data_IF_674444058345
#
_entry.id   IF_674444058345
#
_cell.length_a   1.000
_cell.length_b   1.000
_cell.length_c   1.000
_cell.angle_alpha   90.00
_cell.angle_beta   90.00
_cell.angle_gamma   90.00
#
_symmetry.space_group_name_H-M   'P 1'
#
loop_
_entity.id
_entity.type
_entity.pdbx_description
1 polymer ?
#
# COMPACT_ATOMS: atom_id res chain seq x y z
N UNK A 1 28.50 -20.43 17.65
CA UNK A 1 27.43 -19.22 18.83
C UNK A 1 26.94 -18.33 18.40
N UNK A 2 25.65 -18.29 18.16
CA UNK A 2 24.78 -17.11 18.27
C UNK A 2 25.13 -16.39 19.49
N UNK A 3 25.46 -15.21 18.99
CA UNK A 3 25.97 -13.95 20.03
C UNK A 3 24.51 -13.57 20.72
N UNK A 4 24.41 -14.00 21.72
CA UNK A 4 22.81 -13.48 22.74
C UNK A 4 23.26 -11.52 22.33
N UNK A 5 22.98 -10.90 21.10
CA UNK A 5 23.13 -9.57 20.87
C UNK A 5 21.49 -9.15 21.20
N UNK A 6 21.30 -7.99 22.15
CA UNK A 6 19.91 -7.46 22.23
C UNK A 6 19.49 -7.21 21.27
N UNK A 7 18.44 -7.81 20.81
CA UNK A 7 17.81 -7.70 19.63
C UNK A 7 16.95 -5.87 20.15
N UNK A 8 17.50 -5.08 19.85
CA UNK A 8 16.65 -3.84 19.90
C UNK A 8 16.42 -3.48 18.76
N UNK A 9 15.09 -3.11 18.23
CA UNK A 9 15.02 -2.71 17.11
C UNK A 9 15.50 -1.17 16.28
N UNK A 10 16.73 -1.19 16.85
CA UNK A 10 17.34 -0.21 16.81
C UNK A 10 18.89 -0.30 15.76
N UNK A 11 19.46 -2.06 15.98
CA UNK A 11 20.04 -1.98 15.37
C UNK A 11 19.92 -3.14 13.71
N UNK A 12 18.21 -3.42 14.11
CA UNK A 12 18.37 -3.94 12.44
C UNK A 12 17.56 -2.98 11.52
N UNK A 13 17.05 -1.77 11.87
CA UNK A 13 16.65 -0.80 10.80
C UNK A 13 17.00 -0.03 10.31
N UNK A 14 19.03 0.65 10.61
CA UNK A 14 19.62 1.62 10.26
C UNK A 14 20.70 1.37 9.57
N UNK A 15 21.10 0.02 10.26
CA UNK A 15 22.56 -0.04 9.41
C UNK A 15 22.72 -1.24 8.31
N UNK A 16 21.39 -1.94 8.20
CA UNK A 16 21.30 -2.55 7.30
C UNK A 16 20.51 -2.27 5.93
N UNK A 17 19.37 -1.51 6.58
CA UNK A 17 18.65 -1.16 5.03
C UNK A 17 18.60 0.22 4.93
N UNK A 18 18.51 0.86 3.82
CA UNK A 18 18.87 2.17 3.29
C UNK A 18 17.54 2.78 3.79
N UNK A 19 16.50 2.67 3.86
CA UNK A 19 15.25 2.97 3.92
C UNK A 19 14.44 1.54 4.77
N UNK A 20 13.78 1.96 6.02
CA UNK A 20 12.55 0.93 6.55
C UNK A 20 11.00 2.04 6.32
N UNK A 21 10.30 1.02 6.01
CA UNK A 21 9.14 1.37 6.03
C UNK A 21 7.92 1.24 6.89
N UNK A 22 7.40 1.50 7.67
CA UNK A 22 6.30 0.46 8.04
C UNK A 22 4.62 1.31 7.36
N UNK A 23 3.40 0.35 7.60
CA UNK A 23 2.46 0.11 7.34
C UNK A 23 1.49 0.27 8.22
N UNK A 24 0.45 1.23 8.50
CA UNK A 24 -0.40 0.79 9.29
C UNK A 24 -1.87 1.27 8.56
N UNK A 25 -2.70 -0.60 8.20
CA UNK A 25 -3.82 0.12 8.26
C UNK A 25 -4.98 0.96 8.85
N UNK A 26 -5.71 1.49 8.48
CA UNK A 26 -6.48 2.85 9.30
C UNK A 26 -7.49 1.75 9.47
N UNK A 27 -7.69 0.73 10.78
CA UNK A 27 -9.31 -0.41 10.30
C UNK A 27 -10.21 0.46 11.22
N UNK A 28 -10.22 1.32 11.20
CA UNK A 28 -11.18 2.08 12.71
C UNK A 28 -10.45 3.50 12.76
N UNK A 29 -11.43 3.86 13.41
CA UNK A 29 -11.43 5.43 14.08
C UNK A 29 -10.26 5.81 14.84
N UNK A 30 -9.50 6.30 14.62
CA UNK A 30 -8.71 6.41 16.06
C UNK A 30 -8.95 7.59 16.71
N UNK A 31 -8.86 7.49 18.01
CA UNK A 31 -9.16 8.90 19.27
C UNK A 31 -7.60 9.60 18.64
N UNK A 32 -8.58 10.90 19.28
CA UNK A 32 -6.88 11.85 19.41
C UNK A 32 -5.60 11.79 20.36
N UNK A 33 -5.72 10.60 21.21
CA UNK A 33 -4.88 10.17 22.09
C UNK A 33 -4.00 9.38 21.13
N UNK A 34 -4.61 8.36 21.20
CA UNK A 34 -4.04 6.98 20.35
C UNK A 34 -3.24 7.62 19.03
N UNK A 35 -3.27 8.46 18.58
CA UNK A 35 -2.63 9.38 17.03
C UNK A 35 -1.71 10.26 17.74
N UNK A 36 -1.87 10.88 18.91
CA UNK A 36 -1.00 11.47 19.62
C UNK A 36 0.28 10.35 20.05
N UNK A 37 -0.11 9.11 19.98
CA UNK A 37 0.33 8.24 21.29
C UNK A 37 1.51 7.68 19.60
N UNK A 38 0.73 7.76 18.53
CA UNK A 38 1.25 7.12 17.51
C UNK A 38 2.57 8.04 17.29
N UNK A 39 2.15 9.30 17.13
CA UNK A 39 3.41 10.55 16.78
C UNK A 39 4.74 10.78 17.15
N UNK A 40 4.57 10.39 18.31
CA UNK A 40 5.35 9.96 19.03
C UNK A 40 6.42 8.76 18.84
N UNK A 41 6.02 7.94 18.48
CA UNK A 41 6.82 6.48 17.43
C UNK A 41 7.24 7.46 16.49
N UNK A 42 6.19 7.92 15.90
CA UNK A 42 6.59 8.05 14.13
C UNK A 42 8.05 9.22 14.23
N UNK A 43 8.40 10.32 15.23
CA UNK A 43 9.07 11.27 15.59
C UNK A 43 10.03 10.47 16.01
N UNK A 44 10.15 9.21 16.73
CA UNK A 44 11.28 8.68 18.06
C UNK A 44 11.94 8.03 16.58
N UNK A 45 11.57 7.43 15.53
CA UNK A 45 12.13 6.23 14.47
C UNK A 45 12.53 6.87 13.29
N UNK A 46 13.61 6.67 12.76
CA UNK A 46 14.48 6.64 11.47
C UNK A 46 13.48 6.20 10.72
N UNK A 47 12.22 6.37 10.39
CA UNK A 47 11.68 5.29 9.24
C UNK A 47 10.51 6.42 8.89
N UNK A 48 9.84 5.48 7.76
CA UNK A 48 8.96 5.93 6.92
C UNK A 48 7.69 5.42 7.19
N UNK A 49 7.06 6.19 8.17
CA UNK A 49 5.32 5.68 8.59
C UNK A 49 4.64 5.79 7.25
N UNK A 50 3.55 5.07 7.11
CA UNK A 50 2.70 4.81 5.90
C UNK A 50 1.76 4.43 5.98
N UNK A 51 0.42 5.02 6.17
CA UNK A 51 -1.06 4.84 6.61
C UNK A 51 -1.61 4.41 4.98
N UNK A 52 -2.09 3.28 5.35
CA UNK A 52 -2.95 2.78 4.60
C UNK A 52 -4.66 2.65 4.42
N UNK A 53 -5.59 3.36 3.96
CA UNK A 53 -6.71 3.09 3.86
C UNK A 53 -7.03 1.70 3.99
N UNK A 54 -8.57 1.96 4.96
CA UNK A 54 -8.96 0.29 5.09
C UNK A 54 -9.87 -0.12 3.69
N UNK A 55 -9.65 -0.79 2.85
CA UNK A 55 -10.26 -1.54 2.04
C UNK A 55 -11.37 -2.89 2.21
N UNK A 56 -12.55 -2.49 2.00
CA UNK A 56 -13.43 -3.62 2.95
C UNK A 56 -13.86 -4.58 1.76
N UNK A 57 -13.19 -5.56 1.72
CA UNK A 57 -13.27 -6.65 1.09
C UNK A 57 -13.90 -8.08 1.25
N UNK A 58 -15.15 -8.51 0.64
CA UNK A 58 -15.68 -9.44 0.88
C UNK A 58 -16.94 -9.14 1.29
N UNK A 59 -17.34 -8.01 1.36
CA UNK A 59 -18.88 -7.25 1.38
C UNK A 59 -19.21 -6.75 3.22
N UNK A 60 -17.36 -6.66 3.66
CA UNK A 60 -17.52 -5.99 5.44
C UNK A 60 -18.12 -4.73 4.71
N UNK A 61 -18.88 -4.00 5.83
CA UNK A 61 -19.58 -2.78 5.96
C UNK A 61 -18.39 -1.78 6.40
N UNK A 62 -17.34 -2.07 7.48
CA UNK A 62 -16.34 -1.31 8.00
C UNK A 62 -15.87 -0.42 6.78
N UNK A 63 -16.03 0.71 7.19
CA UNK A 63 -15.17 2.07 6.84
C UNK A 63 -14.34 2.35 7.78
N UNK A 64 -12.63 2.34 7.24
CA UNK A 64 -11.68 3.55 8.21
C UNK A 64 -12.12 4.84 7.72
N UNK A 65 -11.67 5.99 8.61
CA UNK A 65 -11.29 7.64 7.72
C UNK A 65 -10.47 7.55 6.59
N UNK A 66 -11.32 8.42 5.59
CA UNK A 66 -10.65 9.04 4.41
C UNK A 66 -9.80 9.66 4.19
N UNK A 67 -9.20 9.67 3.79
CA UNK A 67 -7.85 10.79 3.76
C UNK A 67 -8.18 11.66 4.02
N UNK A 68 -9.12 12.52 3.85
CA UNK A 68 -9.25 13.75 4.12
C UNK A 68 -9.62 14.08 5.92
N UNK A 69 -10.42 12.96 6.42
CA UNK A 69 -10.21 13.12 7.90
C UNK A 69 -8.92 12.63 8.38
N UNK A 70 -8.39 11.78 7.26
CA UNK A 70 -7.35 10.90 8.64
C UNK A 70 -6.03 12.19 8.42
N UNK A 71 -6.22 13.15 7.36
CA UNK A 71 -5.18 14.33 6.98
C UNK A 71 -5.56 15.43 8.45
N UNK A 72 -6.68 15.61 7.82
CA UNK A 72 -7.51 16.74 9.08
C UNK A 72 -6.93 16.20 11.04
N UNK A 73 -6.91 15.07 11.09
CA UNK A 73 -7.18 14.68 12.18
C UNK A 73 -5.32 14.42 12.77
N UNK A 74 -4.79 14.50 11.72
CA UNK A 74 -3.29 13.96 12.03
C UNK A 74 -2.81 16.04 11.93
N UNK A 75 -3.50 16.81 11.21
CA UNK A 75 -3.05 18.35 10.91
C UNK A 75 -3.45 18.84 12.83
N UNK A 76 -4.62 18.26 13.31
CA UNK A 76 -5.32 18.78 14.41
C UNK A 76 -4.57 18.31 15.45
N UNK A 77 -3.94 16.84 15.74
CA UNK A 77 -2.98 16.33 16.55
C UNK A 77 -1.50 17.00 16.88
N UNK A 78 -1.20 16.98 15.35
CA UNK A 78 0.32 17.38 15.29
C UNK A 78 0.67 19.20 15.45
N UNK A 79 -0.56 20.09 15.41
CA UNK A 79 -0.45 21.06 15.84
C UNK A 79 -0.59 22.41 14.99
N UNK A 80 -0.87 21.87 13.43
CA UNK A 80 -0.77 22.60 12.27
C UNK A 80 -0.69 21.51 10.66
N UNK A 81 -0.55 22.43 9.86
CA UNK A 81 -0.84 22.07 8.30
C UNK A 81 -0.13 20.77 8.23
N UNK A 82 -0.31 19.96 6.93
CA UNK A 82 0.67 19.12 6.88
C UNK A 82 0.67 19.81 5.68
N UNK A 83 2.19 19.45 4.96
CA UNK A 83 2.83 20.61 3.88
C UNK A 83 3.51 19.17 2.87
N UNK A 84 3.16 19.42 1.95
CA UNK A 84 3.58 18.15 0.07
C UNK A 84 4.55 18.03 0.25
N UNK A 85 5.58 17.07 0.25
CA UNK A 85 7.40 16.81 0.02
C UNK A 85 7.08 15.81 -0.90
N UNK A 86 7.70 16.43 -2.01
CA UNK A 86 8.13 15.86 -3.32
C UNK A 86 8.97 15.32 -2.73
N UNK A 87 9.40 13.82 -2.43
CA UNK A 87 10.10 13.03 -1.93
C UNK A 87 10.38 11.70 -2.45
N UNK A 88 12.14 11.05 -2.68
CA UNK A 88 11.90 10.26 -2.99
C UNK A 88 12.29 8.98 -2.56
N UNK A 89 11.11 8.72 -1.79
CA UNK A 89 10.48 7.64 -0.93
C UNK A 89 10.65 5.82 -1.45
N UNK A 90 10.77 6.29 -3.01
CA UNK A 90 10.51 5.16 -4.10
C UNK A 90 9.31 5.37 -4.90
N UNK A 91 9.30 4.29 -5.58
CA UNK A 91 7.52 4.45 -6.76
C UNK A 91 6.82 3.83 -6.55
N UNK A 92 6.66 3.79 -5.12
CA UNK A 92 4.96 3.18 -4.42
C UNK A 92 4.38 4.26 -5.34
N UNK A 93 2.39 3.94 -4.71
CA UNK A 93 1.32 5.08 -4.81
C UNK A 93 1.43 5.76 -3.59
N UNK A 94 2.60 5.85 -2.13
CA UNK A 94 2.44 6.50 -1.22
C UNK A 94 2.25 8.48 -2.27
N UNK A 95 1.30 9.09 -1.30
CA UNK A 95 1.76 10.74 -1.05
C UNK A 95 2.16 11.12 -0.34
N UNK A 96 3.10 11.96 -0.31
CA UNK A 96 3.98 12.43 1.18
C UNK A 96 3.58 13.17 1.73
N UNK A 97 3.39 13.51 2.63
CA UNK A 97 3.43 14.71 3.37
C UNK A 97 3.98 14.86 4.74
N UNK A 98 4.46 16.24 4.98
CA UNK A 98 5.50 16.35 6.30
C UNK A 98 4.65 17.15 7.37
N UNK A 99 5.04 16.42 8.64
CA UNK A 99 4.68 17.05 10.15
C UNK A 99 4.99 18.60 10.12
N UNK A 100 4.37 19.55 10.69
CA UNK A 100 4.85 20.54 11.55
C UNK A 100 6.42 20.46 11.70
N UNK A 101 6.44 19.06 12.45
CA UNK A 101 7.84 18.96 13.00
C UNK A 101 9.33 18.55 11.61
N UNK A 102 8.60 18.27 10.26
CA UNK A 102 9.35 18.39 9.02
C UNK A 102 9.19 16.68 8.73
N UNK A 103 8.78 15.75 9.51
CA UNK A 103 8.74 14.36 9.59
C UNK A 103 8.28 14.18 8.38
N UNK A 104 8.81 13.30 7.36
CA UNK A 104 7.34 12.80 6.39
C UNK A 104 6.67 11.82 6.85
N UNK A 105 5.22 11.63 6.29
CA UNK A 105 4.61 10.65 6.79
C UNK A 105 3.45 10.15 5.23
N UNK A 106 3.55 8.55 4.80
CA UNK A 106 2.95 8.68 3.39
C UNK A 106 1.47 8.03 4.16
N UNK A 107 0.77 8.17 2.72
CA UNK A 107 -1.07 7.99 2.42
C UNK A 107 -1.06 6.95 1.27
N UNK A 108 -1.45 5.58 1.58
CA UNK A 108 -1.74 4.92 -0.01
C UNK A 108 -3.55 4.50 0.55
N UNK A 109 -4.01 6.01 0.04
CA UNK A 109 -5.65 5.71 -0.20
C UNK A 109 -6.49 5.64 -1.41
N UNK A 110 -6.47 4.53 -1.47
CA UNK A 110 -7.04 3.80 -2.67
C UNK A 110 -8.51 4.16 -3.32
N UNK A 111 -9.49 4.13 -2.08
CA UNK A 111 -11.14 4.68 -2.31
C UNK A 111 -11.51 5.84 -2.05
N UNK A 112 -10.84 6.50 -0.73
CA UNK A 112 -11.25 8.10 -1.19
C UNK A 112 -10.53 9.15 -1.49
N UNK A 113 -9.15 8.37 -2.16
CA UNK A 113 -7.70 9.10 -2.48
C UNK A 113 -7.39 8.69 -3.71
N UNK A 114 -7.96 8.04 -5.10
CA UNK A 114 -7.41 6.99 -5.31
C UNK A 114 -6.40 7.44 -6.40
N UNK A 115 -5.06 7.04 -6.67
CA UNK A 115 -3.81 6.96 -7.13
C UNK A 115 -4.18 6.04 -8.98
N UNK A 116 -5.14 5.58 -9.37
CA UNK A 116 -5.42 4.53 -10.47
C UNK A 116 -4.71 5.10 -11.47
N UNK A 117 -5.31 6.69 -11.94
CA UNK A 117 -4.40 6.99 -13.19
C UNK A 117 -2.77 6.98 -13.21
N UNK A 118 -2.10 6.93 -12.27
CA UNK A 118 -0.72 6.67 -12.08
C UNK A 118 -0.37 5.07 -11.99
N UNK A 119 -1.31 4.43 -11.57
CA UNK A 119 -1.19 2.65 -10.99
C UNK A 119 -0.32 2.18 -12.25
N UNK A 120 0.31 1.73 -12.27
CA UNK A 120 1.59 1.08 -12.86
C UNK A 120 2.14 -0.54 -12.50
N UNK A 121 0.77 -1.14 -11.44
CA UNK A 121 1.38 -2.54 -10.65
C UNK A 121 -0.12 -3.52 -11.20
N UNK A 122 0.96 -4.71 -11.30
CA UNK A 122 0.04 -6.16 -11.29
C UNK A 122 0.74 -6.77 -10.45
N UNK A 123 -0.20 -7.81 -10.18
CA UNK A 123 0.09 -8.90 -9.37
C UNK A 123 0.25 -10.13 -10.15
N UNK A 124 1.36 -10.93 -9.10
CA UNK A 124 1.55 -12.79 -9.69
C UNK A 124 0.95 -13.38 -8.85
N UNK A 125 0.09 -14.07 -8.65
CA UNK A 125 -0.83 -14.32 -7.64
C UNK A 125 -0.15 -16.39 -7.61
N UNK A 126 0.09 -16.91 -6.45
CA UNK A 126 0.74 -18.38 -6.42
C UNK A 126 0.38 -19.34 -7.09
N UNK A 127 -0.29 -19.47 -7.65
CA UNK A 127 -1.20 -20.38 -8.28
C UNK A 127 -0.90 -19.64 -10.29
N UNK A 128 0.36 -18.68 -10.16
CA UNK A 128 0.33 -17.90 -11.88
C UNK A 128 -0.37 -16.88 -12.38
N UNK A 129 -1.32 -16.49 -11.82
CA UNK A 129 -2.67 -16.18 -12.74
C UNK A 129 -1.38 -14.34 -12.15
N UNK A 130 -1.89 -13.60 -13.45
CA UNK A 130 -1.32 -12.22 -13.58
C UNK A 130 -2.79 -11.13 -13.25
N UNK A 131 -2.63 -10.65 -12.02
CA UNK A 131 -3.75 -9.99 -11.64
C UNK A 131 -3.68 -8.42 -12.33
N UNK A 132 -4.32 -7.89 -13.03
CA UNK A 132 -4.12 -6.01 -13.52
C UNK A 132 -4.39 -5.54 -12.09
N UNK A 133 -5.39 -5.09 -11.54
CA UNK A 133 -5.77 -4.49 -10.27
C UNK A 133 -6.15 -5.63 -9.10
N UNK A 134 -5.87 -4.58 -7.56
CA UNK A 134 -6.11 -5.82 -6.56
C UNK A 134 -7.89 -5.45 -6.23
N UNK A 135 -8.54 -4.70 -6.56
CA UNK A 135 -9.99 -4.74 -6.97
C UNK A 135 -10.87 -5.61 -7.59
N UNK A 136 -10.53 -5.80 -8.67
CA UNK A 136 -11.06 -6.42 -9.77
C UNK A 136 -10.18 -8.03 -10.18
N UNK A 137 -11.58 -8.88 -10.63
CA UNK A 137 -10.99 -9.86 -10.97
C UNK A 137 -10.96 -10.62 -12.15
N UNK A 138 -10.09 -8.93 -12.89
CA UNK A 138 -9.74 -9.45 -14.40
C UNK A 138 -7.60 -10.07 -14.12
N UNK A 139 -7.59 -11.82 -14.59
CA UNK A 139 -6.73 -12.16 -14.43
C UNK A 139 -5.92 -12.38 -15.93
N UNK A 140 -4.80 -12.41 -15.62
CA UNK A 140 -4.42 -13.53 -17.42
C UNK A 140 -3.02 -14.60 -17.31
N UNK A 141 -3.65 -15.99 -17.62
CA UNK A 141 -3.69 -17.03 -17.13
C UNK A 141 -1.66 -17.56 -17.52
N UNK A 142 -0.95 -17.36 -17.11
CA UNK A 142 0.57 -17.35 -17.14
C UNK A 142 0.68 -18.77 -16.92
N UNK A 143 -0.05 -19.67 -15.80
CA UNK A 143 0.90 -20.87 -15.28
C UNK A 143 0.91 -21.63 -16.86
N UNK A 144 -0.66 -21.64 -17.16
CA UNK A 144 -0.58 -22.17 -18.20
C UNK A 144 0.19 -22.09 -19.52
N UNK A 145 0.61 -20.87 -19.75
CA UNK A 145 1.49 -20.99 -21.09
C UNK A 145 2.99 -21.23 -20.61
N UNK A 146 3.46 -20.80 -19.56
CA UNK A 146 4.60 -21.73 -19.17
C UNK A 146 4.75 -22.83 -19.19
N UNK A 147 3.43 -23.83 -18.56
CA UNK A 147 3.56 -25.24 -18.24
C UNK A 147 3.04 -25.80 -19.73
N UNK A 148 2.67 -25.02 -20.73
CA UNK A 148 2.89 -25.74 -22.30
C UNK A 148 3.89 -25.51 -23.11
N UNK A 149 5.14 -24.98 -22.43
CA UNK A 149 6.32 -24.98 -22.65
C UNK A 149 6.64 -23.44 -23.95
N UNK A 150 5.61 -22.38 -23.62
CA UNK A 150 5.65 -20.66 -24.47
C UNK A 150 7.01 -20.55 -24.21
N UNK A 151 7.28 -19.81 -25.29
CA UNK A 151 8.74 -19.26 -25.44
C UNK A 151 8.20 -18.03 -24.95
N UNK A 152 9.49 -17.41 -24.26
CA UNK A 152 9.18 -15.92 -23.47
C UNK A 152 8.64 -14.39 -24.75
N UNK A 153 8.86 -15.07 -25.77
CA UNK A 153 8.60 -13.67 -26.97
C UNK A 153 6.46 -13.85 -26.50
N UNK A 154 6.00 -15.24 -26.42
CA UNK A 154 4.97 -15.43 -27.00
C UNK A 154 4.58 -15.13 -25.41
N UNK A 155 4.87 -15.50 -24.11
CA UNK A 155 5.12 -15.12 -22.63
C UNK A 155 4.69 -13.19 -22.79
N UNK A 156 5.78 -12.46 -23.43
CA UNK A 156 5.75 -11.30 -23.21
C UNK A 156 4.48 -10.46 -24.05
N UNK A 157 4.07 -11.21 -25.44
CA UNK A 157 3.23 -11.06 -25.83
C UNK A 157 1.60 -10.96 -25.44
N UNK A 158 1.70 -12.01 -24.61
CA UNK A 158 0.37 -12.63 -23.42
C UNK A 158 0.32 -11.24 -22.47
N UNK A 159 1.12 -10.85 -22.20
CA UNK A 159 1.31 -9.71 -20.84
C UNK A 159 1.42 -8.59 -21.54
N UNK A 160 1.45 -8.31 -22.61
CA UNK A 160 1.19 -7.11 -23.08
C UNK A 160 -0.10 -6.55 -23.31
N UNK A 161 -0.77 -7.86 -24.13
CA UNK A 161 -1.90 -7.94 -24.49
C UNK A 161 -3.27 -8.00 -23.55
N UNK A 162 -2.34 -8.47 -22.12
CA UNK A 162 -2.99 -8.57 -20.65
C UNK A 162 -3.63 -6.99 -20.19
N UNK A 163 -1.89 -6.30 -20.68
CA UNK A 163 -1.48 -4.93 -19.86
C UNK A 163 -2.85 -3.97 -20.96
N UNK A 164 -2.88 -4.04 -22.00
CA UNK A 164 -3.81 -2.93 -22.43
C UNK A 164 -5.34 -3.26 -22.22
N UNK A 165 -5.77 -4.35 -21.50
CA UNK A 165 -6.96 -4.21 -21.05
C UNK A 165 -6.94 -4.11 -19.43
N UNK A 166 -6.26 -3.87 -19.05
CA UNK A 166 -6.12 -3.05 -17.28
C UNK A 166 -6.62 -1.47 -17.83
N UNK A 167 -8.02 -1.55 -17.06
CA UNK A 167 -9.01 -0.02 -16.86
C UNK A 167 -8.27 1.11 -16.16
N UNK A 168 -8.44 2.36 -16.64
CA UNK A 168 -7.74 3.19 -16.07
C UNK A 168 -8.22 3.61 -14.69
N UNK A 169 -8.93 2.81 -13.86
CA UNK A 169 -9.72 3.35 -12.55
C UNK A 169 -10.89 2.07 -12.48
N UNK A 170 -10.54 1.88 -11.01
CA UNK A 170 -11.47 0.92 -10.68
C UNK A 170 -13.19 1.73 -10.21
N UNK A 171 -14.42 0.67 -10.36
CA UNK A 171 -15.71 1.45 -10.53
C UNK A 171 -16.28 1.99 -9.37
N UNK A 172 -14.78 2.32 -8.37
CA UNK A 172 -15.60 2.06 -6.66
C UNK A 172 -16.00 0.70 -5.56
N UNK A 173 -16.22 1.24 -4.41
CA UNK A 173 -16.52 0.31 -3.37
C UNK A 173 -17.59 -0.55 -3.75
N UNK A 174 -17.89 -2.44 -4.25
CA UNK A 174 -18.49 -3.06 -3.59
C UNK A 174 -19.15 -3.15 -5.25
N UNK A 175 -19.16 -3.08 -6.42
CA UNK A 175 -19.14 -3.49 -7.27
C UNK A 175 -18.28 -4.71 -7.92
N UNK A 176 -16.96 -5.01 -7.58
CA UNK A 176 -16.50 -6.29 -8.27
C UNK A 176 -15.72 -6.77 -7.25
N UNK A 177 -16.51 -7.43 -5.98
CA UNK A 177 -15.95 -7.95 -4.74
C UNK A 177 -15.13 -9.44 -5.30
N UNK A 178 -13.42 -8.86 -5.11
CA UNK A 178 -13.24 -9.91 -5.51
C UNK A 178 -13.21 -11.66 -4.84
N UNK A 179 -13.75 -12.31 -6.34
CA UNK A 179 -14.13 -13.66 -5.52
C UNK A 179 -12.68 -14.59 -4.68
N UNK A 180 -11.33 -14.23 -4.85
CA UNK A 180 -10.44 -14.69 -4.24
C UNK A 180 -9.77 -13.58 -2.85
N UNK A 181 -9.54 -14.48 -1.83
CA UNK A 181 -9.58 -13.65 -0.57
C UNK A 181 -8.14 -13.17 -0.48
N UNK A 182 -7.59 -11.76 -0.13
CA UNK A 182 -6.06 -11.05 -0.20
C UNK A 182 -5.46 -11.92 -0.49
N UNK A 183 -5.25 -13.20 1.04
CA UNK A 183 -3.98 -14.09 1.17
C UNK A 183 -4.26 -14.93 -0.54
N UNK A 184 -4.43 -14.48 -1.33
CA UNK A 184 -4.65 -15.70 -2.67
C UNK A 184 -3.94 -14.83 -3.89
N UNK A 185 -4.23 -13.19 -3.63
CA UNK A 185 -3.61 -12.54 -4.62
C UNK A 185 -2.81 -12.22 -4.35
N UNK A 186 -1.91 -12.65 -3.98
CA UNK A 186 -0.30 -12.19 -3.86
C UNK A 186 0.06 -10.90 -2.88
N UNK A 187 0.94 -10.54 -2.50
CA UNK A 187 0.89 -9.15 -1.60
C UNK A 187 2.05 -9.35 -0.20
#
# INVERSE_FOLDING_TARGET
>A
EIASGDWSSDVCSSDLFKSVKINTVLSRYWTDDEVKSLLQYVEKWPVVWRFIEYMPFQGDAFHGPTFDEWKAQLERVSGGPLTEVHSIYGFGPATYLALPSGKAVGFIFSMSHSYCDTCNRVRLTSDGQMRLCLLRDDEADLVSLVRNGATAEALAEHIERALQRKQERHDGIGMDKPERPMWRIGG
#
